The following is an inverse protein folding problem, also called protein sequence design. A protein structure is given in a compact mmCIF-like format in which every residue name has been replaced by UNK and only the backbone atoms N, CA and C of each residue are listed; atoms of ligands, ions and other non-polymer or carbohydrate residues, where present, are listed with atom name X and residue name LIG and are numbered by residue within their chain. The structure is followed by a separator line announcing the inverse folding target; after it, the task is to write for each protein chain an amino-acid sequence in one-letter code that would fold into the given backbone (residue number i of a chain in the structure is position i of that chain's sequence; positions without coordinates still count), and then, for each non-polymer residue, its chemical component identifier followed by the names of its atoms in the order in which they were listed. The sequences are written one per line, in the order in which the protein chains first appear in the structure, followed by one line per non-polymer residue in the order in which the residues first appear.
data_IF_513103487900
#
_entry.id   IF_513103487900
#
_cell.length_a   1.000
_cell.length_b   1.000
_cell.length_c   1.000
_cell.angle_alpha   90.00
_cell.angle_beta   90.00
_cell.angle_gamma   90.00
#
_symmetry.space_group_name_H-M   'P 1'
#
loop_
_entity.id
_entity.type
_entity.pdbx_description
1 polymer ?
#
# COMPACT_ATOMS: atom_id res chain seq x y z
N UNK A 1 -23.77 9.35 16.77
CA UNK A 1 -23.42 9.23 15.96
C UNK A 1 -22.26 7.53 15.26
N UNK A 2 -22.85 7.57 14.38
CA UNK A 2 -22.61 6.11 13.81
C UNK A 2 -21.39 6.00 13.46
N UNK A 3 -20.59 4.54 14.10
CA UNK A 3 -19.63 4.33 14.28
C UNK A 3 -19.21 3.27 12.96
N UNK A 4 -18.38 4.34 12.01
CA UNK A 4 -18.58 3.23 10.64
C UNK A 4 -17.78 2.28 10.64
N UNK A 5 -18.77 1.36 11.02
CA UNK A 5 -17.48 -0.09 10.67
C UNK A 5 -16.82 -0.20 9.93
N UNK A 6 -15.97 -1.12 9.86
CA UNK A 6 -15.24 -1.46 9.03
C UNK A 6 -15.39 -2.42 8.08
N UNK A 7 -15.87 -2.34 6.66
CA UNK A 7 -16.12 -3.13 5.82
C UNK A 7 -15.19 -4.00 4.79
N UNK A 8 -15.41 -5.21 4.99
CA UNK A 8 -14.01 -5.80 3.67
C UNK A 8 -13.89 -5.18 2.29
N UNK A 9 -15.07 -4.87 2.16
CA UNK A 9 -14.98 -4.13 0.23
C UNK A 9 -14.40 -2.83 1.07
N UNK A 10 -14.55 -1.86 1.91
CA UNK A 10 -13.36 -0.75 2.34
C UNK A 10 -12.37 -0.86 2.12
N UNK A 11 -11.88 -1.88 3.06
CA UNK A 11 -10.49 -2.44 3.38
C UNK A 11 -9.71 -2.36 1.71
N UNK A 12 -10.37 -3.30 1.20
CA UNK A 12 -10.03 -3.42 -0.50
C UNK A 12 -9.81 -2.12 -1.33
N UNK A 13 -10.65 -1.54 -1.25
CA UNK A 13 -10.64 -0.44 -1.87
C UNK A 13 -9.17 0.27 -1.38
N UNK A 14 -9.18 0.43 0.32
CA UNK A 14 -7.98 0.94 0.39
C UNK A 14 -6.76 0.50 -0.05
N UNK A 15 -6.32 -0.88 0.41
CA UNK A 15 -5.39 -1.55 -0.36
C UNK A 15 -5.12 -0.69 -1.61
N UNK A 16 -6.29 -0.79 -2.79
CA UNK A 16 -6.08 -0.91 -4.34
C UNK A 16 -5.83 0.33 -4.25
N UNK A 17 -5.83 1.98 -3.39
CA UNK A 17 -5.43 3.47 -3.24
C UNK A 17 -4.15 3.20 -2.99
N UNK A 18 -3.57 2.19 -1.80
CA UNK A 18 -1.96 2.15 -1.68
C UNK A 18 -1.52 1.77 -2.01
N UNK A 19 -2.09 0.53 -3.08
CA UNK A 19 -1.04 -0.06 -4.09
C UNK A 19 -0.93 1.11 -5.59
N UNK A 20 -1.88 2.11 -5.56
CA UNK A 20 -1.68 3.06 -6.49
C UNK A 20 -0.29 4.39 -6.00
N UNK A 21 -0.39 4.34 -5.13
CA UNK A 21 0.59 5.28 -4.16
C UNK A 21 2.01 4.72 -4.73
N UNK A 22 2.15 3.37 -4.53
CA UNK A 22 3.59 2.64 -4.42
C UNK A 22 4.09 2.19 -5.99
N UNK A 23 2.68 2.30 -6.51
CA UNK A 23 3.36 2.48 -8.32
C UNK A 23 3.92 3.52 -8.71
N UNK A 24 3.38 4.97 -8.28
CA UNK A 24 3.56 6.38 -8.39
C UNK A 24 5.18 6.19 -7.59
N UNK A 25 5.19 5.54 -6.87
CA UNK A 25 6.82 6.10 -6.01
C UNK A 25 8.11 5.16 -6.50
N UNK A 26 7.43 3.51 -6.95
CA UNK A 26 8.13 2.85 -8.21
C UNK A 26 8.92 3.95 -9.28
N UNK A 27 7.41 4.28 -9.86
CA UNK A 27 7.99 5.32 -11.17
C UNK A 27 9.00 6.43 -10.82
N UNK A 28 8.76 6.92 -9.84
CA UNK A 28 9.62 7.98 -9.11
C UNK A 28 10.80 7.32 -9.06
N UNK A 29 11.54 6.06 -8.24
CA UNK A 29 12.37 5.60 -8.07
C UNK A 29 13.47 5.30 -9.43
N UNK A 30 12.40 5.02 -10.05
CA UNK A 30 13.23 4.39 -11.48
C UNK A 30 13.62 5.39 -12.36
N UNK A 31 12.88 6.61 -12.86
CA UNK A 31 12.95 8.01 -13.07
C UNK A 31 14.26 8.23 -12.95
N UNK A 32 14.13 8.54 -10.74
CA UNK A 32 15.72 9.14 -10.78
C UNK A 32 16.60 7.73 -10.85
N UNK A 33 16.91 6.83 -10.33
CA UNK A 33 17.83 6.19 -11.32
C UNK A 33 18.52 5.98 -12.39
N UNK A 34 17.56 6.29 -13.66
CA UNK A 34 17.84 6.25 -15.01
C UNK A 34 18.76 7.65 -14.76
N UNK A 35 18.55 8.74 -14.19
CA UNK A 35 19.38 9.88 -14.33
C UNK A 35 20.84 9.76 -14.42
N UNK A 36 21.84 10.34 -15.16
CA UNK A 36 23.06 10.40 -14.83
C UNK A 36 24.18 11.05 -14.10
N UNK A 37 23.32 11.65 -12.93
CA UNK A 37 23.89 11.86 -11.96
C UNK A 37 22.37 11.73 -10.72
N UNK A 38 21.90 10.71 -10.37
CA UNK A 38 21.20 10.16 -8.84
C UNK A 38 21.00 11.00 -8.18
N UNK A 39 20.26 11.89 -7.96
CA UNK A 39 20.15 12.17 -6.11
C UNK A 39 19.82 10.72 -4.64
N UNK A 40 21.31 10.72 -4.22
CA UNK A 40 21.48 9.79 -3.75
C UNK A 40 19.92 9.77 -2.37
N UNK A 41 20.21 11.03 -1.90
CA UNK A 41 19.02 11.13 -0.56
C UNK A 41 18.21 10.86 -0.78
N UNK A 42 17.27 11.62 -1.85
CA UNK A 42 16.08 11.87 -2.75
C UNK A 42 16.23 10.50 -3.16
N UNK A 43 16.61 9.45 -3.41
CA UNK A 43 16.52 7.86 -3.54
C UNK A 43 16.22 7.28 -2.40
N UNK A 44 17.46 7.57 -1.41
CA UNK A 44 16.74 6.93 -0.08
C UNK A 44 15.90 7.11 0.73
N UNK A 45 15.29 8.29 0.43
CA UNK A 45 13.93 8.74 0.95
C UNK A 45 13.18 7.93 0.11
N UNK A 46 12.78 8.10 -1.01
CA UNK A 46 11.53 7.53 -2.02
C UNK A 46 11.45 6.02 -1.56
N UNK A 47 13.04 5.20 -1.17
CA UNK A 47 13.12 4.14 -0.57
C UNK A 47 12.15 3.52 0.16
N UNK A 48 12.12 4.76 1.06
CA UNK A 48 11.75 4.72 2.78
C UNK A 48 10.30 4.71 2.45
N UNK A 49 9.47 5.41 1.69
CA UNK A 49 8.38 5.82 1.26
C UNK A 49 8.21 4.41 1.13
N UNK A 50 8.43 4.07 0.16
CA UNK A 50 7.98 2.48 -0.66
C UNK A 50 8.03 1.87 0.13
N UNK A 51 8.80 1.67 1.21
CA UNK A 51 8.79 0.48 2.10
C UNK A 51 7.05 0.78 3.02
N UNK A 52 7.55 2.19 3.64
CA UNK A 52 6.04 1.94 4.17
C UNK A 52 5.02 2.17 3.84
N UNK A 53 4.85 2.53 2.66
CA UNK A 53 3.31 2.08 1.59
C UNK A 53 3.42 0.42 1.66
N UNK A 54 4.23 -0.60 1.51
CA UNK A 54 4.51 -1.74 1.49
C UNK A 54 3.85 -2.56 2.68
N UNK A 55 4.65 -2.08 3.92
CA UNK A 55 3.80 -2.18 5.14
C UNK A 55 2.61 -1.73 5.57
N UNK A 56 2.21 -0.66 5.15
CA UNK A 56 1.23 -0.28 5.34
C UNK A 56 -0.69 -1.25 3.74
N UNK A 57 0.15 -1.56 3.29
CA UNK A 57 -0.99 -2.54 2.06
C UNK A 57 -0.72 -3.75 3.53
N UNK A 58 0.64 -4.46 3.96
CA UNK A 58 0.57 -5.58 4.36
C UNK A 58 -0.03 -5.44 5.65
N UNK A 59 -0.31 -4.49 6.48
CA UNK A 59 -1.16 -4.82 7.83
C UNK A 59 -2.48 -4.46 7.22
N UNK A 60 -2.88 -3.58 6.31
CA UNK A 60 -4.08 -3.28 5.85
C UNK A 60 -4.78 -4.71 5.48
N UNK A 61 -4.30 -5.32 4.62
CA UNK A 61 -4.46 -6.70 3.82
C UNK A 61 -5.12 -7.50 5.10
N UNK A 62 -4.05 -7.77 6.03
CA UNK A 62 -3.62 -8.57 7.27
C UNK A 62 -5.36 -8.57 8.51
N UNK A 63 -5.30 -6.77 8.42
CA UNK A 63 -6.89 -6.56 8.38
C UNK A 63 -7.79 -7.16 7.97
N UNK A 64 -7.97 -6.73 6.47
CA UNK A 64 -9.50 -7.46 5.73
C UNK A 64 -9.31 -8.47 5.13
N UNK A 65 -8.42 -9.32 5.83
CA UNK A 65 -8.75 -11.12 5.53
C UNK A 65 -9.04 -11.52 7.00
N UNK A 66 -8.89 -11.11 7.95
CA UNK A 66 -9.70 -11.09 9.55
C UNK A 66 -10.99 -10.58 9.60
N UNK A 67 -11.56 -9.99 9.08
CA UNK A 67 -12.58 -9.33 8.10
C UNK A 67 -13.28 -9.77 6.95
N UNK A 68 -13.23 -10.95 6.38
CA UNK A 68 -13.17 -11.26 5.11
C UNK A 68 -14.59 -12.42 5.81
N UNK A 69 -15.66 -12.03 5.18
CA UNK A 69 -16.69 -12.95 5.76
C UNK A 69 -16.91 -13.84 4.83
N UNK A 70 -16.30 -14.12 3.96
CA UNK A 70 -16.41 -15.79 3.01
C UNK A 70 -15.76 -17.02 3.55
N UNK A 71 -14.62 -16.66 4.46
CA UNK A 71 -13.67 -17.39 5.15
C UNK A 71 -14.34 -18.78 5.66
N UNK A 72 -15.51 -18.30 6.21
CA UNK A 72 -16.60 -19.54 7.22
C UNK A 72 -17.32 -20.12 6.23
N UNK A 73 -17.95 -19.74 4.91
CA UNK A 73 -18.33 -20.55 4.14
C UNK A 73 -17.87 -21.97 3.05
N UNK A 74 -16.42 -22.17 3.01
CA UNK A 74 -16.18 -23.25 2.49
C UNK A 74 -15.82 -24.65 3.62
N UNK A 75 -17.09 -25.31 3.67
CA UNK A 75 -16.59 -26.57 4.93
C UNK A 75 -18.02 -27.28 4.29
#
# INVERSE_FOLDING_TARGET
MPHRRISHQSLISRIATLRRRHAKIDARIDDEQRRPMPDIARLKRLKQERLGLKDAIAITRAIADRHNPDSARTG
#
